data_IF_381251205370
#
_entry.id   IF_381251205370
#
_cell.length_a   1.000
_cell.length_b   1.000
_cell.length_c   1.000
_cell.angle_alpha   90.00
_cell.angle_beta   90.00
_cell.angle_gamma   90.00
#
_symmetry.space_group_name_H-M   'P 1'
#
loop_
_entity.id
_entity.type
_entity.pdbx_description
1 polymer ?
#
# COMPACT_ATOMS: atom_id res chain seq x y z
N UNK A 1 21.95 9.83 -8.06
CA UNK A 1 22.16 8.48 -6.91
C UNK A 1 21.31 6.81 -7.81
N UNK A 2 21.95 6.12 -7.78
CA UNK A 2 22.00 4.85 -7.95
C UNK A 2 20.54 4.51 -7.09
N UNK A 3 19.60 3.88 -7.59
CA UNK A 3 18.58 3.24 -7.12
C UNK A 3 18.91 2.30 -6.26
N UNK A 4 18.14 1.93 -4.91
CA UNK A 4 18.49 1.08 -4.13
C UNK A 4 17.78 -0.37 -4.92
N UNK A 5 18.61 -1.43 -5.78
CA UNK A 5 18.04 -2.78 -5.80
C UNK A 5 17.72 -3.45 -4.58
N UNK A 6 17.17 -4.61 -5.54
CA UNK A 6 16.17 -5.64 -4.10
C UNK A 6 17.16 -6.30 -3.62
N UNK A 7 17.50 -6.59 -2.51
CA UNK A 7 18.89 -7.12 -2.14
C UNK A 7 18.32 -8.64 -2.93
N UNK A 8 19.37 -9.55 -2.31
CA UNK A 8 19.86 -10.71 -2.86
C UNK A 8 18.39 -12.14 -1.47
N UNK A 9 18.83 -11.58 -0.39
CA UNK A 9 18.21 -11.67 0.63
C UNK A 9 16.91 -11.80 0.75
N UNK A 10 16.16 -10.61 0.65
CA UNK A 10 14.92 -9.73 0.17
C UNK A 10 14.29 -10.91 -0.94
N UNK A 11 14.55 -10.71 -2.04
CA UNK A 11 14.70 -11.95 -3.36
C UNK A 11 14.24 -13.18 -2.92
N UNK A 12 15.38 -13.89 -2.21
CA UNK A 12 15.34 -15.11 -2.23
C UNK A 12 13.74 -15.11 -1.05
N UNK A 13 13.56 -14.90 -0.28
CA UNK A 13 12.37 -14.37 0.31
C UNK A 13 10.51 -14.38 -0.81
N UNK A 14 11.22 -13.56 -1.58
CA UNK A 14 10.32 -13.09 -2.85
C UNK A 14 9.41 -14.22 -3.35
N UNK A 15 10.89 -14.50 -4.33
CA UNK A 15 10.56 -15.63 -5.15
C UNK A 15 9.82 -16.38 -5.14
N UNK A 16 9.53 -17.09 -3.90
CA UNK A 16 8.39 -18.16 -3.71
C UNK A 16 6.82 -17.77 -4.12
N UNK A 17 7.03 -16.85 -3.99
CA UNK A 17 5.49 -16.05 -3.87
C UNK A 17 5.12 -15.33 -5.63
N UNK A 18 6.37 -15.55 -6.48
CA UNK A 18 6.13 -15.32 -8.13
C UNK A 18 5.58 -16.25 -8.39
N UNK A 19 4.63 -16.76 -9.50
CA UNK A 19 3.63 -17.75 -10.25
C UNK A 19 4.85 -18.56 -11.09
N UNK A 20 5.42 -19.35 -11.34
CA UNK A 20 6.36 -20.34 -12.08
C UNK A 20 5.32 -19.82 -13.98
N UNK A 21 6.68 -19.65 -14.37
CA UNK A 21 5.73 -19.29 -16.29
C UNK A 21 5.54 -20.04 -16.22
N UNK A 22 4.44 -20.51 -17.36
CA UNK A 22 4.16 -21.98 -18.10
C UNK A 22 4.10 -21.68 -19.42
N UNK A 23 4.93 -22.07 -20.02
CA UNK A 23 4.61 -21.27 -21.95
C UNK A 23 3.71 -21.75 -22.10
N UNK A 24 2.63 -21.31 -22.97
CA UNK A 24 1.93 -21.17 -23.83
C UNK A 24 2.53 -22.57 -25.14
N UNK A 25 1.58 -23.64 -24.76
CA UNK A 25 1.19 -24.97 -25.79
C UNK A 25 1.09 -24.59 -27.25
N UNK A 26 0.57 -23.31 -27.58
CA UNK A 26 0.20 -23.13 -28.63
C UNK A 26 1.53 -22.09 -29.26
N UNK A 27 2.87 -22.41 -28.73
CA UNK A 27 3.55 -20.85 -28.68
C UNK A 27 3.56 -19.59 -28.39
N UNK A 28 4.50 -19.00 -28.84
CA UNK A 28 4.59 -17.28 -27.85
C UNK A 28 5.93 -16.90 -27.73
N UNK A 29 5.87 -15.40 -27.12
CA UNK A 29 7.47 -15.02 -26.94
C UNK A 29 7.39 -15.56 -25.68
N UNK A 30 8.81 -16.28 -25.54
CA UNK A 30 9.88 -16.78 -23.58
C UNK A 30 9.93 -15.62 -23.57
N UNK A 31 9.44 -15.61 -21.69
CA UNK A 31 10.17 -14.99 -20.86
C UNK A 31 11.62 -14.78 -21.08
N UNK A 32 12.11 -13.86 -21.53
CA UNK A 32 13.73 -13.72 -21.43
C UNK A 32 14.35 -12.96 -20.63
N UNK A 33 13.52 -11.91 -20.12
CA UNK A 33 13.53 -11.41 -18.65
C UNK A 33 13.65 -11.99 -17.22
N UNK A 34 14.37 -12.40 -16.66
CA UNK A 34 14.49 -13.10 -15.07
C UNK A 34 13.50 -11.77 -14.45
N UNK A 35 12.91 -12.65 -13.42
CA UNK A 35 11.67 -11.93 -12.40
C UNK A 35 12.30 -11.20 -11.54
N UNK A 36 13.33 -11.13 -10.60
CA UNK A 36 14.40 -9.98 -10.18
C UNK A 36 14.53 -9.01 -10.90
N UNK A 37 15.08 -8.72 -12.65
CA UNK A 37 15.21 -8.09 -13.32
C UNK A 37 13.72 -7.07 -13.51
N UNK A 38 12.52 -7.64 -13.87
CA UNK A 38 11.62 -7.42 -13.76
C UNK A 38 11.18 -6.78 -12.79
N UNK A 39 11.04 -7.44 -11.91
CA UNK A 39 10.94 -6.50 -10.45
C UNK A 39 11.51 -5.12 -10.28
N UNK A 40 12.76 -5.72 -10.26
CA UNK A 40 13.56 -4.01 -10.14
C UNK A 40 13.23 -3.20 -11.14
N UNK A 41 12.70 -2.92 -12.28
CA UNK A 41 12.33 -2.39 -13.04
C UNK A 41 10.54 -2.12 -12.63
N UNK A 42 9.64 -2.63 -12.43
CA UNK A 42 8.40 -1.88 -11.65
C UNK A 42 8.87 -1.11 -10.76
N UNK A 43 9.92 -1.66 -9.89
CA UNK A 43 10.03 -0.39 -8.67
C UNK A 43 10.52 0.89 -9.34
N UNK A 44 11.63 0.55 -9.99
CA UNK A 44 12.77 1.58 -10.67
C UNK A 44 11.36 2.75 -11.36
N UNK A 45 10.72 2.08 -11.86
CA UNK A 45 9.45 3.39 -12.65
C UNK A 45 8.60 3.44 -12.09
N UNK A 46 7.75 2.43 -10.80
CA UNK A 46 6.95 3.31 -9.64
C UNK A 46 7.68 4.61 -8.68
N UNK A 47 8.93 4.29 -8.63
CA UNK A 47 9.80 5.35 -8.00
C UNK A 47 9.82 6.60 -8.80
N UNK A 48 10.26 6.61 -9.88
CA UNK A 48 10.22 7.64 -10.61
C UNK A 48 9.19 8.35 -11.46
N UNK A 49 8.54 7.91 -11.61
CA UNK A 49 7.54 8.15 -12.45
C UNK A 49 7.62 8.03 -13.69
N UNK A 50 8.57 7.78 -14.51
CA UNK A 50 8.66 7.88 -15.61
C UNK A 50 7.79 6.86 -16.67
N UNK A 51 7.32 7.53 -17.74
CA UNK A 51 6.76 6.16 -19.09
C UNK A 51 7.37 5.03 -19.01
N UNK A 52 6.12 3.89 -18.81
CA UNK A 52 6.83 2.36 -18.77
C UNK A 52 7.57 2.48 -20.22
N UNK A 53 7.90 3.10 -21.16
CA UNK A 53 8.49 3.01 -22.60
C UNK A 53 9.94 3.67 -22.73
N UNK A 54 10.29 4.64 -21.28
CA UNK A 54 11.09 5.13 -21.14
C UNK A 54 12.35 4.70 -19.92
N UNK A 55 11.91 3.26 -19.42
CA UNK A 55 12.83 2.70 -18.92
C UNK A 55 14.00 2.46 -19.72
N UNK A 56 15.35 3.10 -18.72
CA UNK A 56 15.78 2.36 -19.72
C UNK A 56 16.68 1.01 -19.86
N UNK A 57 17.21 0.83 -20.98
CA UNK A 57 17.11 -0.10 -21.50
C UNK A 57 18.61 -0.76 -20.74
N UNK A 58 19.72 -0.18 -20.90
CA UNK A 58 21.41 0.01 -19.71
C UNK A 58 20.85 -0.69 -18.48
N UNK A 59 20.12 -0.61 -17.59
CA UNK A 59 19.99 -1.15 -16.60
C UNK A 59 19.59 -2.35 -16.27
N UNK A 60 19.37 -3.09 -17.34
CA UNK A 60 19.12 -4.62 -17.63
C UNK A 60 17.88 -5.03 -16.92
N UNK A 61 17.02 -4.26 -17.01
CA UNK A 61 15.75 -4.24 -16.33
C UNK A 61 14.51 -5.22 -17.67
N UNK A 62 14.72 -5.28 -18.56
CA UNK A 62 14.14 -5.42 -19.84
C UNK A 62 13.31 -4.07 -20.32
N UNK A 63 12.63 -4.25 -21.39
CA UNK A 63 11.81 -3.34 -21.57
C UNK A 63 11.00 -2.69 -20.28
N UNK A 64 10.63 -1.36 -20.19
CA UNK A 64 9.16 -1.26 -19.47
C UNK A 64 8.02 -1.79 -19.80
N UNK A 65 7.75 -2.38 -21.15
CA UNK A 65 6.35 -2.94 -21.53
C UNK A 65 6.66 -4.23 -20.97
N UNK A 66 7.68 -5.35 -20.69
CA UNK A 66 7.94 -6.41 -20.27
C UNK A 66 7.33 -6.03 -18.43
N UNK A 67 8.26 -4.95 -17.72
CA UNK A 67 7.47 -4.70 -16.29
C UNK A 67 6.72 -4.61 -15.96
N UNK A 68 5.60 -3.95 -16.99
CA UNK A 68 4.11 -3.30 -16.91
C UNK A 68 3.23 -4.98 -17.31
N UNK A 69 3.67 -5.43 -17.99
CA UNK A 69 3.24 -6.89 -18.12
C UNK A 69 3.65 -7.70 -16.94
N UNK A 70 4.10 -7.25 -16.38
CA UNK A 70 4.56 -8.42 -15.02
C UNK A 70 3.90 -7.85 -13.91
N UNK A 71 3.75 -6.51 -13.86
CA UNK A 71 2.63 -6.02 -13.10
C UNK A 71 1.49 -6.18 -12.95
N UNK A 72 1.14 -6.11 -14.29
CA UNK A 72 -0.40 -6.83 -14.08
C UNK A 72 -1.10 -8.20 -14.31
N UNK A 73 0.08 -9.27 -14.44
CA UNK A 73 0.14 -10.66 -14.57
C UNK A 73 0.17 -10.94 -12.66
N UNK A 74 0.82 -10.54 -12.39
CA UNK A 74 1.57 -10.77 -10.77
C UNK A 74 -0.10 -10.34 -10.01
N UNK A 75 -0.39 -9.22 -10.54
CA UNK A 75 -1.69 -9.17 -9.54
C UNK A 75 -2.81 -9.87 -9.61
N UNK A 76 -3.08 -10.73 -10.61
CA UNK A 76 -3.68 -11.81 -11.25
C UNK A 76 -3.95 -12.73 -9.93
N UNK A 77 -3.08 -13.56 -9.19
CA UNK A 77 -2.87 -14.25 -8.69
C UNK A 77 -2.40 -13.42 -7.10
N UNK A 78 -2.67 -12.06 -7.02
CA UNK A 78 -2.20 -11.90 -5.71
C UNK A 78 -1.03 -11.61 -5.35
N UNK A 79 -0.14 -11.72 -6.36
CA UNK A 79 1.37 -11.70 -5.71
C UNK A 79 1.75 -10.60 -5.01
N UNK A 80 1.19 -9.51 -5.07
CA UNK A 80 1.55 -8.39 -4.74
C UNK A 80 1.14 -8.00 -3.12
N UNK A 81 -0.49 -8.69 -2.98
CA UNK A 81 -1.04 -8.79 -1.15
C UNK A 81 0.27 -9.81 -0.97
N UNK A 82 0.43 -10.38 -1.33
CA UNK A 82 1.13 -11.62 -0.80
C UNK A 82 2.68 -11.30 -0.54
N UNK A 83 3.18 -10.34 -1.27
CA UNK A 83 4.36 -9.95 -1.06
C UNK A 83 4.14 -8.75 0.06
N UNK A 84 3.74 -8.06 0.25
CA UNK A 84 3.29 -7.03 1.49
C UNK A 84 3.19 -8.10 2.56
N UNK A 85 2.10 -8.93 2.69
CA UNK A 85 2.04 -10.19 3.66
C UNK A 85 3.29 -10.60 4.16
N UNK A 86 4.40 -10.74 3.03
CA UNK A 86 5.50 -11.62 3.43
C UNK A 86 6.67 -10.12 4.35
N UNK A 87 6.37 -9.18 3.88
CA UNK A 87 7.15 -8.08 4.65
C UNK A 87 6.38 -7.73 5.84
N UNK A 88 5.11 -7.94 6.25
CA UNK A 88 4.49 -7.49 7.84
C UNK A 88 5.14 -9.01 8.53
N UNK A 89 4.91 -9.89 7.68
CA UNK A 89 5.37 -11.28 8.64
C UNK A 89 6.44 -11.14 9.03
N UNK A 90 7.78 -10.88 8.24
CA UNK A 90 9.48 -10.93 8.67
C UNK A 90 9.48 -9.29 9.34
N UNK A 91 8.64 -8.73 9.33
CA UNK A 91 9.12 -7.62 10.85
C UNK A 91 8.15 -7.74 11.79
N UNK A 92 7.37 -8.96 11.77
CA UNK A 92 6.50 -9.75 12.65
C UNK A 92 7.06 -10.80 13.81
N UNK A 93 8.15 -11.55 13.43
CA UNK A 93 9.35 -12.12 13.24
C UNK A 93 10.72 -11.49 14.29
N UNK A 94 10.31 -10.63 13.67
CA UNK A 94 11.23 -9.80 14.39
C UNK A 94 10.76 -8.27 15.43
N UNK A 95 9.41 -8.97 16.44
CA UNK A 95 8.83 -8.00 16.80
C UNK A 95 8.95 -6.44 16.59
N UNK A 96 9.11 -6.19 14.96
CA UNK A 96 9.21 -4.77 14.82
C UNK A 96 7.71 -3.99 14.57
N UNK A 97 6.84 -4.86 14.45
CA UNK A 97 5.17 -4.02 14.43
C UNK A 97 4.70 -3.42 15.82
N UNK A 98 4.69 -2.45 16.03
CA UNK A 98 3.66 -1.64 16.96
C UNK A 98 2.13 -2.38 17.17
N UNK A 99 1.40 -3.40 17.97
CA UNK A 99 0.53 -4.31 17.75
C UNK A 99 -0.55 -3.02 18.87
N UNK A 100 0.31 -2.39 19.61
CA UNK A 100 -0.50 -1.68 20.69
C UNK A 100 -1.39 -0.35 20.12
N UNK A 101 -0.64 0.09 19.14
CA UNK A 101 -1.44 1.37 18.54
C UNK A 101 -1.39 1.25 16.90
N UNK A 102 -2.54 1.89 16.32
CA UNK A 102 -2.72 2.21 14.93
C UNK A 102 -2.91 3.98 14.67
N UNK A 103 -3.11 4.06 13.39
CA UNK A 103 -4.01 5.74 13.04
C UNK A 103 -3.89 5.22 11.89
N UNK A 104 -5.22 5.64 11.34
CA UNK A 104 -5.96 5.41 10.05
C UNK A 104 -6.29 7.00 9.35
N UNK A 105 -5.76 6.93 8.05
CA UNK A 105 -6.27 8.64 7.66
C UNK A 105 -6.00 7.79 6.31
N UNK A 106 -6.85 9.04 5.37
CA UNK A 106 -7.44 9.32 3.68
C UNK A 106 -6.23 9.85 3.09
N UNK A 107 -5.81 9.87 1.70
CA UNK A 107 -5.37 10.66 1.10
C UNK A 107 -6.27 10.88 -0.22
N UNK A 108 -6.46 11.98 -0.68
CA UNK A 108 -6.79 12.01 -2.36
C UNK A 108 -5.82 11.87 -3.14
N UNK A 109 -5.91 11.26 -4.42
CA UNK A 109 -5.15 11.33 -5.46
C UNK A 109 -5.32 11.91 -6.85
N UNK A 110 -5.34 12.51 -7.16
CA UNK A 110 -5.97 13.37 -8.19
C UNK A 110 -5.89 12.11 -9.51
N UNK A 111 -6.92 12.06 -10.79
CA UNK A 111 -7.12 10.92 -11.07
C UNK A 111 -7.90 11.44 -12.53
N UNK A 112 -6.96 12.06 -13.56
CA UNK A 112 -7.68 12.93 -14.41
C UNK A 112 -8.33 12.13 -15.49
N UNK A 113 -7.76 10.77 -15.85
CA UNK A 113 -8.28 10.06 -16.35
C UNK A 113 -9.48 9.33 -15.86
N UNK A 114 -9.92 9.59 -14.80
CA UNK A 114 -11.29 9.12 -14.20
C UNK A 114 -11.20 7.34 -14.28
N UNK A 115 -11.88 6.66 -14.20
CA UNK A 115 -11.82 5.19 -14.55
C UNK A 115 -13.17 4.67 -12.69
N UNK A 116 -12.65 3.21 -12.52
CA UNK A 116 -13.29 2.81 -11.48
C UNK A 116 -12.62 3.35 -9.95
N UNK A 117 -13.57 3.32 -9.12
CA UNK A 117 -13.00 3.82 -7.73
C UNK A 117 -12.09 5.31 -7.88
N UNK A 118 -12.88 6.14 -8.76
CA UNK A 118 -12.42 8.03 -9.00
C UNK A 118 -13.78 8.91 -8.48
N UNK A 119 -13.96 9.88 -8.59
CA UNK A 119 -14.87 10.66 -8.35
C UNK A 119 -14.79 12.03 -8.09
N UNK A 120 -15.47 13.10 -8.35
CA UNK A 120 -15.43 14.29 -8.16
C UNK A 120 -15.06 14.47 -6.82
N UNK A 121 -13.54 15.21 -6.37
CA UNK A 121 -12.94 15.76 -4.89
C UNK A 121 -14.29 16.84 -4.92
N UNK A 122 -14.75 17.16 -3.67
CA UNK A 122 -15.24 18.15 -2.69
C UNK A 122 -13.64 19.22 -2.68
N UNK A 123 -12.69 18.79 -1.91
CA UNK A 123 -11.46 19.32 -1.87
C UNK A 123 -10.49 19.85 -2.79
N UNK A 124 -10.98 19.82 -4.19
CA UNK A 124 -10.35 20.24 -5.17
C UNK A 124 -11.14 20.51 -6.83
N UNK A 125 -12.01 21.70 -6.32
CA UNK A 125 -13.15 22.33 -6.96
C UNK A 125 -13.63 21.02 -7.66
N UNK A 126 -13.82 19.70 -7.50
CA UNK A 126 -15.28 19.10 -8.02
C UNK A 126 -13.80 18.04 -9.28
N UNK A 127 -12.79 18.32 -9.07
CA UNK A 127 -11.74 17.68 -10.02
C UNK A 127 -11.74 16.12 -9.71
N UNK A 128 -11.85 15.01 -10.94
CA UNK A 128 -11.74 13.66 -10.67
C UNK A 128 -10.50 12.97 -9.84
N UNK A 129 -10.62 12.53 -9.06
CA UNK A 129 -9.96 11.91 -7.87
C UNK A 129 -10.00 10.78 -7.13
N UNK A 130 -9.08 9.88 -6.94
CA UNK A 130 -9.39 8.86 -6.01
C UNK A 130 -8.74 8.99 -4.55
N UNK A 131 -9.05 7.88 -3.47
CA UNK A 131 -8.63 8.55 -2.07
C UNK A 131 -7.56 7.19 -1.69
N UNK A 132 -6.62 7.10 -1.19
CA UNK A 132 -6.01 5.71 -0.60
C UNK A 132 -6.31 5.94 0.81
N UNK A 133 -6.90 5.20 1.27
CA UNK A 133 -6.80 4.75 2.92
C UNK A 133 -6.18 4.25 3.44
N UNK A 134 -5.25 4.48 4.79
CA UNK A 134 -4.16 3.35 4.75
C UNK A 134 -4.26 3.31 6.30
N UNK A 135 -4.06 2.07 7.01
CA UNK A 135 -3.86 1.79 8.41
C UNK A 135 -2.40 1.75 8.39
N UNK A 136 -1.75 2.44 9.57
CA UNK A 136 -0.04 2.17 9.91
C UNK A 136 -0.20 2.05 11.42
N UNK A 137 1.13 1.24 12.08
CA UNK A 137 1.03 1.28 13.01
C UNK A 137 2.07 2.64 13.80
N UNK A 138 2.41 2.29 14.87
CA UNK A 138 2.92 3.35 15.33
C UNK A 138 4.16 4.05 14.95
N UNK A 139 5.00 3.13 14.29
CA UNK A 139 6.28 3.35 13.49
C UNK A 139 6.15 4.04 12.10
N UNK A 140 4.73 4.04 11.75
CA UNK A 140 4.45 4.29 10.17
C UNK A 140 4.56 2.84 9.00
N UNK A 141 4.44 1.76 9.80
CA UNK A 141 4.88 0.59 8.86
C UNK A 141 3.27 0.44 8.45
N UNK A 142 3.18 0.37 7.43
CA UNK A 142 1.29 0.19 6.36
C UNK A 142 0.96 -1.15 6.69
N UNK A 143 -0.20 -1.61 7.48
CA UNK A 143 -0.47 -2.73 8.17
C UNK A 143 -1.72 -2.80 6.63
N UNK A 144 -2.45 -1.88 6.39
CA UNK A 144 -3.29 -1.94 5.56
C UNK A 144 -3.29 -0.87 4.10
N UNK A 145 -3.91 -1.04 3.04
CA UNK A 145 -4.37 -0.20 1.88
C UNK A 145 -5.60 -0.28 1.23
N UNK A 146 -6.33 0.59 0.88
CA UNK A 146 -7.80 0.64 0.25
C UNK A 146 -7.64 1.91 -0.53
N UNK A 147 -8.36 1.84 -1.51
CA UNK A 147 -8.76 2.89 -2.77
C UNK A 147 -10.32 2.77 -2.41
N UNK A 148 -10.55 3.95 -2.51
CA UNK A 148 -11.99 5.00 -2.81
C UNK A 148 -12.26 5.74 -3.98
N UNK A 149 -13.26 5.94 -4.26
CA UNK A 149 -13.33 7.71 -5.24
C UNK A 149 -13.19 8.80 -4.04
N UNK A 150 -12.60 9.50 -4.77
CA UNK A 150 -12.51 10.92 -3.76
C UNK A 150 -14.13 11.52 -3.46
N UNK A 151 -14.93 11.36 -4.16
CA UNK A 151 -16.78 11.62 -3.63
C UNK A 151 -17.07 10.73 -2.19
N UNK A 152 -16.47 9.76 -2.24
CA UNK A 152 -17.12 9.11 -0.88
C UNK A 152 -16.37 9.58 0.09
N UNK A 153 -17.45 9.81 1.23
CA UNK A 153 -17.17 10.44 2.90
C UNK A 153 -15.87 9.67 3.34
N UNK A 154 -14.97 9.80 3.66
CA UNK A 154 -13.86 8.74 4.76
C UNK A 154 -13.82 8.04 5.20
N UNK A 155 -15.16 8.08 6.30
CA UNK A 155 -16.04 7.00 7.08
C UNK A 155 -16.23 5.91 6.39
N UNK A 156 -16.52 5.98 5.55
CA UNK A 156 -16.74 4.81 4.33
C UNK A 156 -16.04 3.67 3.80
N UNK A 157 -14.81 4.14 3.93
CA UNK A 157 -13.09 3.56 3.92
C UNK A 157 -13.25 3.17 5.33
N UNK A 158 -13.37 3.48 6.22
CA UNK A 158 -13.13 2.97 7.72
C UNK A 158 -13.02 1.33 7.86
N UNK A 159 -14.14 1.04 8.21
CA UNK A 159 -15.04 -0.86 8.60
C UNK A 159 -14.24 -1.38 7.28
N UNK A 160 -13.86 -1.06 6.08
CA UNK A 160 -13.09 -1.85 4.24
C UNK A 160 -11.58 -1.94 4.68
N UNK A 161 -11.09 -0.99 5.07
CA UNK A 161 -9.22 -0.69 5.49
C UNK A 161 -8.94 -1.38 6.61
N UNK A 162 -9.95 -1.31 7.67
CA UNK A 162 -9.78 -2.20 9.14
C UNK A 162 -9.53 -3.73 8.77
N UNK A 163 -10.85 -4.19 8.00
CA UNK A 163 -11.07 -5.61 7.88
C UNK A 163 -9.69 -5.82 6.53
N UNK A 164 -9.00 -4.94 5.82
CA UNK A 164 -7.77 -5.51 4.86
C UNK A 164 -6.66 -5.76 5.63
N UNK A 165 -6.68 -5.33 7.09
CA UNK A 165 -5.39 -6.17 8.25
C UNK A 165 -5.42 -7.19 7.70
N UNK A 166 -4.11 -7.91 7.40
CA UNK A 166 -4.08 -9.33 6.78
C UNK A 166 -3.64 -10.17 8.13
N UNK A 167 -4.01 -11.57 8.52
CA UNK A 167 -3.43 -12.36 9.74
C UNK A 167 -2.14 -12.03 9.45
N UNK A 168 -1.64 -11.80 10.30
CA UNK A 168 0.07 -11.50 9.86
C UNK A 168 0.79 -12.70 10.91
N UNK A 169 1.48 -13.85 10.62
CA UNK A 169 2.07 -14.96 11.17
C UNK A 169 3.29 -14.30 11.85
N UNK A 170 3.84 -15.05 12.35
CA UNK A 170 5.94 -14.66 12.65
C UNK A 170 6.26 -14.96 14.49
N UNK A 171 5.17 -14.98 15.29
CA UNK A 171 5.53 -15.28 16.41
C UNK A 171 4.91 -16.47 16.86
N UNK A 172 5.08 -16.91 18.03
CA UNK A 172 4.69 -18.05 18.92
C UNK A 172 2.69 -17.82 18.85
N UNK A 173 1.98 -18.67 18.88
CA UNK A 173 0.76 -17.94 18.92
C UNK A 173 -0.32 -17.58 18.00
N UNK A 174 -1.27 -17.25 17.99
CA UNK A 174 -2.08 -16.95 16.98
C UNK A 174 -1.71 -15.66 15.90
N UNK A 175 -1.72 -15.59 14.66
CA UNK A 175 -1.54 -14.37 13.80
C UNK A 175 -2.26 -13.19 14.37
N UNK A 176 -1.81 -12.16 14.60
CA UNK A 176 -2.32 -11.00 15.22
C UNK A 176 -2.92 -9.98 13.36
N UNK A 177 -3.69 -9.62 13.97
CA UNK A 177 -4.63 -9.02 12.76
C UNK A 177 -4.96 -7.28 13.38
N UNK A 178 -5.10 -7.43 14.12
CA UNK A 178 -5.82 -5.77 14.95
C UNK A 178 -4.55 -4.95 15.92
N UNK A 179 -4.96 -3.84 15.91
CA UNK A 179 -4.10 -2.91 17.17
C UNK A 179 -5.24 -2.94 18.25
N UNK A 180 -4.35 -2.58 19.29
CA UNK A 180 -5.00 -2.26 20.42
C UNK A 180 -5.88 -0.88 21.01
N UNK A 181 -5.38 0.06 20.22
CA UNK A 181 -6.03 1.05 19.66
C UNK A 181 -6.02 1.71 18.66
N UNK A 182 -6.99 2.48 17.99
CA UNK A 182 -6.87 2.92 16.69
C UNK A 182 -7.02 4.62 17.27
N UNK A 183 -6.02 5.48 16.55
CA UNK A 183 -6.12 6.84 16.29
C UNK A 183 -6.64 6.87 14.71
N UNK A 184 -7.83 8.18 14.60
CA UNK A 184 -8.05 8.35 13.43
C UNK A 184 -9.03 10.26 13.34
N UNK A 185 -8.91 10.80 12.31
CA UNK A 185 -9.49 11.69 12.66
C UNK A 185 -10.90 12.10 13.06
N UNK A 186 -10.96 12.97 13.54
CA UNK A 186 -12.55 14.17 14.02
C UNK A 186 -13.85 13.41 12.63
N UNK A 187 -13.37 13.58 11.49
CA UNK A 187 -14.12 13.20 10.47
C UNK A 187 -14.64 11.64 9.92
N UNK A 188 -14.16 11.01 11.30
CA UNK A 188 -14.69 9.05 11.53
C UNK A 188 -15.25 9.29 13.07
N UNK A 189 -15.83 10.64 13.68
CA UNK A 189 -16.69 10.50 14.73
C UNK A 189 -17.73 10.17 14.27
N UNK A 190 -18.57 8.77 13.95
CA UNK A 190 -19.36 8.49 13.53
C UNK A 190 -20.20 7.14 14.86
N UNK A 191 -21.06 6.95 15.42
CA UNK A 191 -21.31 6.27 15.97
C UNK A 191 -21.35 4.50 15.87
N UNK A 192 -21.39 4.33 13.97
CA UNK A 192 -20.89 3.32 13.63
C UNK A 192 -19.53 2.70 13.83
N UNK A 193 -18.97 3.72 13.58
CA UNK A 193 -17.21 3.72 13.60
C UNK A 193 -16.68 2.98 15.01
N UNK A 194 -17.57 3.91 16.16
CA UNK A 194 -16.73 3.50 17.51
C UNK A 194 -17.78 2.06 17.64
N UNK A 195 -18.68 1.79 17.29
CA UNK A 195 -19.13 0.47 17.61
C UNK A 195 -18.93 -0.59 16.70
N UNK A 196 -18.45 0.00 15.18
CA UNK A 196 -17.32 -1.34 15.07
C UNK A 196 -15.73 -1.78 15.92
N UNK A 197 -15.19 -0.77 16.10
CA UNK A 197 -14.03 -1.03 17.29
C UNK A 197 -14.55 -1.40 18.36
N UNK A 198 -15.34 -1.15 19.04
CA UNK A 198 -15.73 -1.97 20.29
C UNK A 198 -16.02 -3.68 20.06
N UNK A 199 -16.84 -3.48 19.27
CA UNK A 199 -17.39 -5.31 18.86
C UNK A 199 -15.71 -5.88 18.18
N UNK A 200 -14.76 -5.11 18.08
CA UNK A 200 -12.98 -5.92 17.97
C UNK A 200 -12.56 -5.18 18.65
N UNK A 201 -12.86 -5.40 20.14
CA UNK A 201 -11.93 -4.90 21.11
C UNK A 201 -10.73 -4.11 20.72
N UNK A 202 -11.04 -3.14 19.73
CA UNK A 202 -9.85 -1.65 19.72
C UNK A 202 -10.61 -0.79 20.51
N UNK A 203 -9.57 -0.10 21.23
CA UNK A 203 -9.61 1.31 21.73
C UNK A 203 -9.61 2.16 21.22
N UNK A 204 -11.08 3.15 20.84
CA UNK A 204 -11.06 3.89 19.77
C UNK A 204 -10.86 5.08 19.92
N UNK A 205 -9.82 5.95 19.68
CA UNK A 205 -9.16 7.48 19.93
C UNK A 205 -9.55 8.43 18.82
N UNK A 206 -10.85 8.76 18.60
CA UNK A 206 -11.50 9.28 17.65
C UNK A 206 -12.08 10.66 18.30
N UNK A 207 -11.67 11.76 18.01
CA UNK A 207 -12.12 13.23 18.85
C UNK A 207 -13.71 13.60 18.41
N UNK A 208 -14.41 13.71 19.00
CA UNK A 208 -15.54 14.30 19.56
C UNK A 208 -15.81 15.18 18.18
N UNK A 209 -16.65 15.04 17.43
CA UNK A 209 -16.86 16.31 16.91
C UNK A 209 -17.72 17.60 16.91
N UNK A 210 -17.41 18.81 17.59
CA UNK A 210 -17.64 19.68 17.50
C UNK A 210 -17.62 20.16 19.72
N UNK A 211 -17.13 19.14 20.03
CA UNK A 211 -16.64 18.60 21.17
C UNK A 211 -14.95 19.23 21.93
N UNK A 212 -14.35 18.32 21.11
CA UNK A 212 -12.89 17.72 21.35
C UNK A 212 -12.27 18.78 20.71
N UNK A 213 -10.84 19.62 21.07
CA UNK A 213 -10.02 20.23 20.01
C UNK A 213 -8.81 19.25 19.74
N UNK A 214 -8.95 19.75 18.24
CA UNK A 214 -8.35 18.89 17.34
C UNK A 214 -6.44 18.82 17.87
N UNK A 215 -6.40 19.63 18.13
CA UNK A 215 -4.21 20.05 19.07
C UNK A 215 -3.88 18.70 19.54
N UNK A 216 -4.37 18.22 20.27
CA UNK A 216 -3.96 17.12 20.64
C UNK A 216 -3.94 15.43 19.56
N UNK A 217 -4.61 15.69 18.62
CA UNK A 217 -5.20 14.31 17.67
C UNK A 217 -3.81 14.26 16.37
N UNK A 218 -2.74 15.35 16.42
CA UNK A 218 -1.65 15.47 15.11
C UNK A 218 -0.26 14.92 16.74
N UNK A 219 -0.30 14.86 17.29
CA UNK A 219 0.61 14.44 18.59
C UNK A 219 0.89 12.74 18.17
N UNK A 220 0.19 12.03 17.40
CA UNK A 220 -0.10 10.73 16.96
C UNK A 220 -0.39 10.15 15.53
N UNK A 221 -1.56 11.48 15.15
CA UNK A 221 -1.46 11.17 13.99
C UNK A 221 -0.49 11.63 12.46
N UNK A 222 0.47 12.28 12.83
CA UNK A 222 1.70 12.44 11.98
C UNK A 222 2.28 11.55 11.45
N UNK A 223 2.42 9.84 11.82
CA UNK A 223 2.86 9.00 11.42
C UNK A 223 2.19 8.17 10.40
N UNK A 224 0.89 8.44 10.11
CA UNK A 224 0.13 8.12 9.03
C UNK A 224 0.15 9.07 8.21
N UNK A 225 0.29 10.62 8.69
CA UNK A 225 0.60 11.63 7.57
C UNK A 225 1.94 11.64 7.15
N UNK A 226 2.90 11.23 7.95
CA UNK A 226 4.19 10.86 7.21
C UNK A 226 4.58 9.91 5.82
N UNK A 227 3.72 8.87 6.60
CA UNK A 227 3.07 7.39 5.28
C UNK A 227 2.57 7.71 4.38
N UNK A 228 1.71 8.70 4.20
CA UNK A 228 1.46 9.33 3.01
C UNK A 228 2.39 9.61 2.27
N UNK A 229 3.12 10.84 2.96
CA UNK A 229 4.34 11.33 2.14
C UNK A 229 5.18 10.57 1.84
N UNK A 230 6.06 9.76 1.97
CA UNK A 230 6.40 8.27 2.13
C UNK A 230 5.75 7.96 0.49
N UNK A 231 4.52 7.41 0.18
CA UNK A 231 4.10 6.94 -0.52
C UNK A 231 3.77 8.10 -1.81
N UNK A 232 3.78 9.80 -1.31
CA UNK A 232 3.65 10.67 -2.31
C UNK A 232 5.09 10.63 -2.70
N UNK A 233 6.18 10.24 -2.50
CA UNK A 233 7.73 9.67 -2.88
C UNK A 233 8.12 9.43 -3.77
N UNK A 234 6.79 8.11 -4.21
CA UNK A 234 6.49 7.68 -5.68
C UNK A 234 5.92 8.31 -7.14
N UNK A 235 7.28 8.63 -7.98
CA UNK A 235 6.50 9.74 -9.08
C UNK A 235 4.93 8.73 -9.64
N UNK A 236 5.16 7.55 -9.70
CA UNK A 236 3.58 6.80 -10.48
C UNK A 236 2.37 6.82 -9.70
N UNK A 237 2.48 7.45 -8.13
CA UNK A 237 1.75 7.14 -7.04
C UNK A 237 0.90 8.50 -6.99
N UNK A 238 1.76 10.02 -7.60
CA UNK A 238 1.37 11.10 -7.03
C UNK A 238 0.29 11.62 -7.91
N UNK A 239 -0.13 11.43 -9.43
CA UNK A 239 -1.16 11.08 -10.04
C UNK A 239 -1.63 9.91 -10.51
N UNK A 240 -2.98 9.37 -10.42
CA UNK A 240 -3.09 8.24 -10.64
C UNK A 240 -3.90 7.85 -12.42
N UNK A 241 -2.86 8.07 -13.23
CA UNK A 241 -3.31 8.00 -14.75
C UNK A 241 -4.61 6.20 -15.29
N UNK A 242 -4.28 5.44 -14.11
CA UNK A 242 -5.02 3.83 -14.24
C UNK A 242 -6.38 4.22 -14.41
N UNK A 243 -7.32 3.67 -14.71
CA UNK A 243 -9.05 3.25 -15.09
C UNK A 243 -9.39 2.28 -14.45
N UNK A 244 -8.92 1.27 -14.20
CA UNK A 244 -8.79 0.18 -14.04
C UNK A 244 -7.83 0.20 -12.18
N UNK A 245 -8.88 0.00 -11.29
CA UNK A 245 -8.87 -0.04 -9.87
C UNK A 245 -7.75 -1.44 -9.28
N UNK A 246 -7.64 -2.34 -9.88
CA UNK A 246 -6.95 -3.66 -9.68
C UNK A 246 -5.67 -3.39 -10.15
N UNK A 247 -5.32 -2.26 -11.07
CA UNK A 247 -4.18 -2.10 -11.87
C UNK A 247 -3.36 -0.89 -10.66
N UNK A 248 -4.25 -0.13 -10.46
CA UNK A 248 -4.00 0.97 -9.11
C UNK A 248 -3.66 0.68 -8.04
N UNK A 249 -4.40 -0.83 -7.85
CA UNK A 249 -3.75 -1.64 -6.71
C UNK A 249 -2.52 -2.24 -6.92
N UNK A 250 -2.45 -3.01 -7.80
CA UNK A 250 -1.30 -3.38 -8.53
C UNK A 250 0.54 -2.27 -8.34
N UNK A 251 0.10 -0.87 -8.13
CA UNK A 251 0.96 -0.02 -7.95
C UNK A 251 1.44 -0.04 -6.48
N UNK A 252 0.16 -0.03 -6.06
CA UNK A 252 0.09 0.55 -4.46
C UNK A 252 0.88 -0.81 -3.32
N UNK A 253 0.47 -1.98 -3.64
CA UNK A 253 1.26 -3.27 -2.96
C UNK A 253 2.93 -3.01 -3.63
N UNK A 254 3.22 -2.99 -4.63
CA UNK A 254 4.65 -2.76 -4.20
C UNK A 254 5.61 -1.78 -3.48
N UNK A 255 4.61 -0.38 -3.65
CA UNK A 255 5.24 0.72 -2.67
C UNK A 255 5.07 0.41 -1.00
N UNK A 256 3.76 -0.27 -0.56
CA UNK A 256 3.62 -0.45 0.69
C UNK A 256 4.53 -1.61 1.08
N UNK A 257 5.19 -2.47 0.31
CA UNK A 257 6.45 -3.39 0.30
C UNK A 257 7.59 -2.68 0.53
N UNK A 258 7.89 -1.75 0.04
CA UNK A 258 9.13 -1.31 -0.21
C UNK A 258 8.85 -0.04 1.41
N UNK A 259 7.43 0.52 1.85
CA UNK A 259 8.02 1.11 2.76
C UNK A 259 8.13 0.49 3.84
N UNK A 260 7.76 -0.87 3.97
CA UNK A 260 7.57 -1.96 4.94
C UNK A 260 9.52 -1.97 4.97
N UNK A 261 10.02 -2.38 3.92
CA UNK A 261 11.51 -2.92 3.80
C UNK A 261 12.41 -1.82 4.32
N UNK A 262 11.82 -0.41 4.63
CA UNK A 262 12.76 0.75 5.38
C UNK A 262 12.95 -0.10 6.62
N UNK A 263 11.83 -0.90 7.40
CA UNK A 263 11.97 -1.00 8.86
C UNK A 263 12.68 -2.51 8.70
N UNK A 264 12.59 -3.11 7.74
CA UNK A 264 13.06 -4.92 8.10
C UNK A 264 14.95 -4.29 7.40
N UNK A 265 15.60 -3.17 6.48
CA UNK A 265 16.76 -3.26 5.69
C UNK A 265 17.20 -3.00 7.44
N UNK A 266 16.92 -2.38 8.34
CA UNK A 266 17.21 -1.88 9.46
C UNK A 266 18.00 -3.10 10.34
N UNK A 267 17.60 -4.96 9.68
CA UNK A 267 17.47 -5.76 10.33
C UNK A 267 18.23 -6.56 10.18
N UNK A 268 19.31 -5.99 8.36
CA UNK A 268 19.94 -6.79 7.58
C UNK A 268 21.38 -6.06 7.47
#
# INVERSE_FOLDING_TARGET
MARREISKELWVALKPLIPVFTPSPKGGRRRTVDDRAALNGILYVLQTGIPWEDLPQELGFGSGMICWRRLRDWQAPSVWERLHLAMLRRLREHDQIDWGCASLDGASVSSPPGGQETGPSPADRGKLGSKRCIVVDARGIPLAVKVTGANRHDSMAFEPTLDAIPAVPGLSGQPRKRPGKLHADKGHDFARCRRYLKQRGIKARIARRDVESSERLGRHRWVVERTHAWFAGFGKLRICFERRLYIQVARLFPATAVICSRFVDDLC
#
